data_IF_046723618307
#
_entry.id   IF_046723618307
#
_cell.length_a   1.000
_cell.length_b   1.000
_cell.length_c   1.000
_cell.angle_alpha   90.00
_cell.angle_beta   90.00
_cell.angle_gamma   90.00
#
_symmetry.space_group_name_H-M   'P 1'
#
loop_
_entity.id
_entity.type
_entity.pdbx_description
1 polymer ?
#
# COMPACT_ATOMS: atom_id res chain seq x y z
N UNK A 1 -21.36 4.72 -0.28
CA UNK A 1 -19.49 4.30 -0.35
C UNK A 1 -19.20 3.65 1.14
N UNK A 2 -18.60 2.59 1.76
CA UNK A 2 -18.36 1.85 2.86
C UNK A 2 -17.21 1.61 2.83
N UNK A 3 -16.95 2.16 3.72
CA UNK A 3 -14.96 2.19 4.26
C UNK A 3 -14.87 0.43 3.85
N UNK A 4 -14.06 0.90 2.95
CA UNK A 4 -12.98 -1.22 2.59
C UNK A 4 -12.97 -1.63 3.62
N UNK A 5 -12.13 -0.36 4.10
CA UNK A 5 -10.73 -1.38 5.17
C UNK A 5 -11.22 0.09 6.36
N UNK A 6 -10.45 -0.75 8.09
CA UNK A 6 -10.35 -0.05 9.19
C UNK A 6 -8.86 0.73 8.88
N UNK A 7 -7.76 0.79 8.82
CA UNK A 7 -6.66 0.61 8.53
C UNK A 7 -5.87 0.15 7.33
N UNK A 8 -4.66 1.59 6.58
CA UNK A 8 -3.89 1.25 5.16
C UNK A 8 -2.79 1.99 5.19
N UNK A 9 -1.73 0.51 4.97
CA UNK A 9 -0.42 1.40 4.96
C UNK A 9 -0.50 1.10 3.43
N UNK A 10 0.07 1.93 2.86
CA UNK A 10 0.38 2.00 1.26
C UNK A 10 1.36 2.21 1.04
N UNK A 11 2.14 1.41 0.22
CA UNK A 11 3.59 1.86 -0.40
C UNK A 11 3.63 1.60 -2.17
N UNK A 12 3.58 2.30 -3.05
CA UNK A 12 4.17 2.25 -4.29
C UNK A 12 4.70 0.55 -4.99
N UNK A 13 4.85 0.52 -6.11
CA UNK A 13 5.98 -0.59 -6.13
C UNK A 13 7.20 0.05 -6.64
N UNK A 14 7.98 -0.96 -6.89
CA UNK A 14 9.48 -0.45 -6.74
C UNK A 14 10.11 0.31 -8.07
N UNK A 15 9.26 0.84 -9.15
CA UNK A 15 9.38 1.00 -10.15
C UNK A 15 8.83 2.77 -10.63
N UNK A 16 9.19 3.16 -10.97
CA UNK A 16 8.98 4.61 -11.38
C UNK A 16 7.53 4.55 -12.79
N UNK A 17 6.09 5.54 -12.50
CA UNK A 17 5.45 5.30 -13.47
C UNK A 17 5.93 6.09 -14.37
N UNK A 18 5.50 5.68 -15.47
CA UNK A 18 5.22 6.03 -17.02
C UNK A 18 4.41 7.64 -16.49
N UNK A 19 4.55 8.44 -17.69
CA UNK A 19 4.19 10.13 -16.85
C UNK A 19 2.39 10.05 -17.17
N UNK A 20 2.03 9.13 -16.71
CA UNK A 20 0.37 9.28 -16.64
C UNK A 20 0.20 7.41 -16.15
N UNK A 21 -0.34 6.68 -15.73
CA UNK A 21 -1.50 6.87 -14.28
C UNK A 21 -0.74 6.70 -12.73
N UNK A 22 -0.51 7.84 -11.80
CA UNK A 22 -0.69 9.17 -12.05
C UNK A 22 -0.04 9.88 -11.02
N UNK A 23 1.15 10.17 -10.47
CA UNK A 23 2.61 10.20 -11.55
C UNK A 23 3.64 9.93 -10.05
N UNK A 24 3.56 8.71 -9.56
CA UNK A 24 4.73 8.24 -8.53
C UNK A 24 4.64 6.75 -8.73
N UNK A 25 5.73 6.32 -8.11
CA UNK A 25 6.53 5.11 -8.16
C UNK A 25 7.52 4.67 -7.57
N UNK A 26 8.93 3.97 -7.44
CA UNK A 26 9.92 3.67 -7.44
C UNK A 26 10.21 4.64 -5.98
N UNK A 27 11.31 4.72 -5.36
CA UNK A 27 11.79 5.30 -4.22
C UNK A 27 12.22 4.57 -3.67
N UNK A 28 13.48 4.48 -2.44
CA UNK A 28 13.29 3.79 -1.28
C UNK A 28 12.76 4.89 -0.02
N UNK A 29 12.03 4.05 1.28
CA UNK A 29 11.38 4.41 2.70
C UNK A 29 11.35 3.40 3.58
N UNK A 30 11.21 3.79 4.31
CA UNK A 30 10.97 2.96 5.52
C UNK A 30 9.47 3.42 6.56
N UNK A 31 9.11 2.65 6.73
CA UNK A 31 7.81 2.54 7.55
C UNK A 31 8.04 2.21 8.79
N UNK A 32 8.51 2.61 10.06
CA UNK A 32 8.74 2.04 11.20
C UNK A 32 7.89 2.68 12.08
N UNK A 33 7.59 1.69 13.57
CA UNK A 33 7.28 2.29 15.04
C UNK A 33 5.59 3.24 14.93
N UNK A 34 5.04 1.92 14.08
CA UNK A 34 3.58 1.95 13.78
C UNK A 34 2.73 1.65 14.85
N UNK A 35 2.06 1.83 15.76
CA UNK A 35 0.90 1.25 16.30
C UNK A 35 -0.32 1.82 15.90
N UNK A 36 -1.41 0.95 15.44
CA UNK A 36 -2.99 1.07 15.52
C UNK A 36 -3.83 0.98 16.47
N UNK A 37 -3.96 1.56 17.70
CA UNK A 37 -4.08 1.22 19.59
C UNK A 37 -5.85 1.24 19.29
N UNK A 38 -6.82 0.44 20.29
CA UNK A 38 -7.87 0.69 20.32
C UNK A 38 -8.85 0.80 19.28
N UNK A 39 -8.61 0.40 17.67
CA UNK A 39 -9.33 0.38 16.85
C UNK A 39 -10.98 -0.56 16.70
N UNK A 40 -11.78 -0.14 16.38
CA UNK A 40 -13.01 -0.55 16.38
C UNK A 40 -13.35 -1.20 14.49
N UNK A 41 -13.20 -2.54 14.15
CA UNK A 41 -13.42 -2.78 12.75
C UNK A 41 -14.74 -3.21 12.73
N UNK A 42 -15.76 -2.41 11.76
CA UNK A 42 -17.30 -3.29 11.72
C UNK A 42 -17.61 -2.93 10.28
N UNK A 43 -17.69 -4.22 9.81
CA UNK A 43 -18.68 -4.33 8.14
C UNK A 43 -17.59 -3.54 7.54
N UNK A 44 -16.10 -3.73 7.56
CA UNK A 44 -15.18 -3.93 6.47
C UNK A 44 -14.52 -4.99 5.76
N UNK A 45 -13.68 -4.64 4.85
CA UNK A 45 -13.14 -5.70 4.09
C UNK A 45 -11.87 -6.60 4.92
N UNK A 46 -11.27 -5.35 4.93
CA UNK A 46 -9.80 -5.41 5.93
C UNK A 46 -9.59 -4.90 7.23
N UNK A 47 -9.29 -5.58 8.25
CA UNK A 47 -9.09 -4.63 9.59
C UNK A 47 -7.77 -3.36 9.07
N UNK A 48 -6.70 -4.29 8.71
CA UNK A 48 -5.29 -3.66 8.22
C UNK A 48 -5.28 -4.22 7.01
N UNK A 49 -5.28 -3.19 6.06
CA UNK A 49 -4.25 -3.65 4.83
C UNK A 49 -2.94 -2.79 4.49
N UNK A 50 -2.43 -3.99 4.01
CA UNK A 50 -1.04 -3.51 3.82
C UNK A 50 -0.89 -3.79 2.54
N UNK A 51 -0.29 -2.82 1.28
CA UNK A 51 -0.09 -3.11 0.49
C UNK A 51 1.55 -2.37 0.15
N UNK A 52 2.33 -3.12 -0.74
CA UNK A 52 3.29 -2.75 -1.91
C UNK A 52 2.78 -2.41 -2.95
N UNK A 53 1.66 -3.01 -3.66
CA UNK A 53 1.40 -2.34 -4.81
C UNK A 53 0.41 -1.73 -5.11
N UNK A 54 0.61 0.06 -4.32
CA UNK A 54 -0.76 0.98 -4.41
C UNK A 54 -0.67 1.24 -5.59
N UNK A 55 -1.69 1.66 -6.12
CA UNK A 55 -2.17 2.10 -7.42
C UNK A 55 -1.85 1.67 -9.00
N UNK A 56 -1.31 0.16 -8.75
CA UNK A 56 -0.44 -0.74 -9.76
C UNK A 56 -1.93 -1.27 -9.96
N UNK A 57 -2.33 -1.65 -11.47
CA UNK A 57 -3.59 -2.23 -11.54
C UNK A 57 -3.06 -3.53 -12.10
N UNK A 58 -1.60 -3.48 -12.53
CA UNK A 58 -0.99 -5.09 -13.31
C UNK A 58 -0.26 -5.91 -11.81
N UNK A 59 -0.90 -6.63 -10.97
CA UNK A 59 -0.16 -7.09 -9.97
C UNK A 59 0.95 -7.88 -10.09
N UNK A 60 1.39 -8.11 -11.68
CA UNK A 60 2.68 -8.71 -12.01
C UNK A 60 4.08 -7.83 -11.87
N UNK A 61 3.36 -6.68 -11.97
CA UNK A 61 4.61 -5.62 -12.26
C UNK A 61 5.47 -5.79 -10.47
N UNK A 62 4.45 -5.58 -9.75
CA UNK A 62 4.33 -5.53 -8.27
C UNK A 62 5.19 -5.97 -7.85
N UNK A 63 5.04 -7.70 -8.48
CA UNK A 63 5.97 -8.73 -7.82
C UNK A 63 7.55 -8.78 -8.47
N UNK A 64 7.26 -8.26 -9.72
CA UNK A 64 9.01 -7.87 -10.48
C UNK A 64 9.41 -6.60 -10.13
N UNK A 65 9.04 -5.62 -9.40
CA UNK A 65 9.43 -4.49 -8.71
C UNK A 65 8.92 -4.47 -6.96
N UNK A 66 9.37 -5.09 -5.82
CA UNK A 66 9.10 -5.37 -4.94
C UNK A 66 9.82 -4.28 -4.61
N UNK A 67 9.05 -3.97 -3.31
CA UNK A 67 9.76 -2.82 -2.13
C UNK A 67 10.18 -3.61 -0.94
N UNK A 68 10.87 -2.75 0.20
CA UNK A 68 11.42 -3.93 1.28
C UNK A 68 10.71 -2.87 2.52
N UNK A 69 9.31 -4.17 2.86
CA UNK A 69 8.85 -3.63 3.77
C UNK A 69 9.36 -4.05 5.08
N UNK A 70 9.71 -3.45 6.02
CA UNK A 70 10.10 -4.05 7.14
C UNK A 70 9.25 -3.69 8.47
N UNK A 71 8.72 -4.44 9.18
CA UNK A 71 7.99 -4.34 10.34
C UNK A 71 8.48 -4.58 11.58
#
# INVERSE_FOLDING_TARGET
>A
MALTDMARIKVWPGIDSAISEDQGGGGFGTISNITFNKMYANNVDWAIEVTQCYRQKNPTLCNEYPVWLYF
#
